data_IF_996539169244
#
_entry.id   IF_996539169244
#
_cell.length_a   1.000
_cell.length_b   1.000
_cell.length_c   1.000
_cell.angle_alpha   90.00
_cell.angle_beta   90.00
_cell.angle_gamma   90.00
#
_symmetry.space_group_name_H-M   'P 1'
#
loop_
_entity.id
_entity.type
_entity.pdbx_description
1 polymer ?
#
# COMPACT_ATOMS: atom_id res chain seq x y z
N UNK A 1 9.38 5.86 11.41
CA UNK A 1 8.57 5.32 10.68
C UNK A 1 9.35 5.38 8.89
N UNK A 2 10.26 4.26 9.16
CA UNK A 2 10.99 4.18 7.85
C UNK A 2 10.40 3.37 6.41
N UNK A 3 9.21 2.66 6.86
CA UNK A 3 8.14 2.69 5.54
C UNK A 3 7.54 3.84 4.82
N UNK A 4 6.90 5.04 6.02
CA UNK A 4 5.90 5.88 5.15
C UNK A 4 7.59 7.12 4.58
N UNK A 5 8.67 7.23 5.39
CA UNK A 5 9.75 7.89 4.64
C UNK A 5 9.92 7.36 3.16
N UNK A 6 10.51 5.84 2.92
CA UNK A 6 10.66 5.31 2.13
C UNK A 6 9.48 5.43 0.96
N UNK A 7 8.20 5.69 1.21
CA UNK A 7 7.16 5.46 0.01
C UNK A 7 6.97 6.92 -0.50
N UNK A 8 7.15 8.23 0.89
CA UNK A 8 7.28 9.35 -0.09
C UNK A 8 8.29 9.13 -0.72
N UNK A 9 9.26 9.17 -0.43
CA UNK A 9 10.36 8.85 -1.36
C UNK A 9 10.62 8.63 -2.67
N UNK A 10 9.65 7.57 -3.15
CA UNK A 10 9.19 7.10 -4.26
C UNK A 10 8.57 7.83 -4.83
N UNK A 11 7.88 8.82 -4.07
CA UNK A 11 6.81 9.54 -4.53
C UNK A 11 5.06 9.30 -4.61
N UNK A 12 4.79 8.26 -3.69
CA UNK A 12 3.56 7.80 -3.24
C UNK A 12 2.91 8.41 -2.25
N UNK A 13 3.57 9.21 -1.64
CA UNK A 13 2.72 9.87 -0.35
C UNK A 13 2.91 11.27 -0.67
N UNK A 14 2.14 12.04 0.04
CA UNK A 14 2.45 13.50 -0.14
C UNK A 14 2.24 13.72 1.47
N UNK A 15 3.21 14.92 2.46
CA UNK A 15 3.40 14.98 3.50
C UNK A 15 3.28 16.20 3.82
N UNK A 16 2.55 16.20 5.02
CA UNK A 16 2.12 18.07 5.40
C UNK A 16 2.22 18.34 7.06
N UNK A 17 2.91 19.52 7.21
CA UNK A 17 3.30 19.09 8.87
C UNK A 17 2.18 20.30 9.41
N UNK A 18 1.22 19.25 10.14
CA UNK A 18 0.39 20.55 11.40
C UNK A 18 0.89 20.61 12.41
N UNK A 19 0.97 22.39 12.16
CA UNK A 19 1.60 23.11 14.00
C UNK A 19 0.31 23.83 14.46
N UNK A 20 -1.18 23.18 14.59
CA UNK A 20 -1.77 23.74 15.36
C UNK A 20 -2.31 23.54 16.40
N UNK A 21 -1.01 22.15 16.94
CA UNK A 21 -0.90 22.09 18.74
C UNK A 21 0.34 22.58 18.99
N UNK A 22 0.35 22.40 20.61
CA UNK A 22 1.45 22.06 21.07
C UNK A 22 2.54 21.54 21.06
N UNK A 23 2.48 20.38 19.57
CA UNK A 23 3.42 19.62 19.10
C UNK A 23 3.31 19.24 17.62
N UNK A 24 4.28 19.97 16.71
CA UNK A 24 4.35 19.82 15.29
C UNK A 24 4.13 18.24 14.93
N UNK A 25 3.17 17.92 14.10
CA UNK A 25 2.71 16.68 13.72
C UNK A 25 2.92 16.39 12.21
N UNK A 26 3.76 15.63 11.60
CA UNK A 26 4.08 15.14 10.09
C UNK A 26 2.79 14.28 9.78
N UNK A 27 1.97 14.42 8.89
CA UNK A 27 0.80 13.77 8.13
C UNK A 27 1.40 13.63 6.72
N UNK A 28 1.26 12.11 6.19
CA UNK A 28 1.00 11.14 5.31
C UNK A 28 -0.08 11.14 4.48
N UNK A 29 -0.07 11.36 3.18
CA UNK A 29 -1.38 11.28 2.56
C UNK A 29 -1.06 10.46 1.32
N UNK A 30 -1.51 9.33 0.60
CA UNK A 30 -1.45 8.70 -0.55
C UNK A 30 -1.99 9.66 -1.77
N UNK A 31 -1.16 9.33 -2.72
CA UNK A 31 -1.58 10.81 -3.52
C UNK A 31 -2.11 10.26 -5.01
N UNK A 32 -1.63 10.86 -6.21
CA UNK A 32 -2.46 10.47 -7.64
C UNK A 32 -1.47 9.18 -7.96
N UNK A 33 -0.14 8.94 -7.55
CA UNK A 33 0.69 8.43 -8.35
C UNK A 33 0.78 6.94 -6.90
N UNK A 34 0.56 7.53 -6.03
CA UNK A 34 0.65 6.57 -4.90
C UNK A 34 -0.67 5.59 -4.70
N UNK A 35 -1.74 5.79 -5.60
CA UNK A 35 -2.96 5.14 -5.90
C UNK A 35 -3.23 4.49 -6.98
N UNK A 36 -2.29 4.81 -7.92
CA UNK A 36 -2.13 4.04 -9.65
C UNK A 36 -1.27 2.63 -9.32
N UNK A 37 -0.18 2.87 -7.85
CA UNK A 37 0.49 2.06 -7.62
C UNK A 37 -0.06 1.14 -7.22
N UNK A 38 -0.83 1.48 -5.78
CA UNK A 38 -1.91 0.41 -5.00
C UNK A 38 -2.90 -0.37 -5.94
N UNK A 39 -3.34 0.37 -7.04
CA UNK A 39 -4.60 -0.24 -7.62
C UNK A 39 -3.12 -1.25 -8.58
N UNK A 40 -2.12 -1.12 -8.78
CA UNK A 40 -1.59 -2.59 -9.04
C UNK A 40 -1.25 -3.24 -8.53
N UNK A 41 -0.82 -3.14 -7.64
CA UNK A 41 -0.83 -4.34 -6.47
C UNK A 41 -1.30 -5.26 -5.70
N UNK A 42 -2.74 -4.44 -5.67
CA UNK A 42 -4.11 -4.80 -5.26
C UNK A 42 -4.61 -5.98 -6.93
N UNK A 43 -4.43 -5.85 -7.66
CA UNK A 43 -4.42 -6.60 -9.15
C UNK A 43 -3.50 -8.12 -8.67
N UNK A 44 -2.31 -7.89 -8.39
CA UNK A 44 -1.30 -8.71 -7.70
C UNK A 44 -1.97 -9.22 -7.57
N UNK A 45 -1.84 -8.90 -6.16
CA UNK A 45 -2.64 -10.17 -4.61
C UNK A 45 -3.43 -11.06 -5.43
N UNK A 46 -4.41 -9.94 -6.18
CA UNK A 46 -5.91 -10.91 -6.22
C UNK A 46 -5.33 -11.87 -7.27
N UNK A 47 -4.73 -11.64 -8.16
CA UNK A 47 -4.07 -12.54 -9.01
C UNK A 47 -3.70 -13.94 -8.10
N UNK A 48 -2.30 -13.81 -7.38
CA UNK A 48 -1.61 -14.79 -6.88
C UNK A 48 -2.51 -15.66 -5.56
N UNK A 49 -3.72 -14.73 -4.72
CA UNK A 49 -4.75 -15.03 -3.93
C UNK A 49 -5.63 -16.30 -4.95
N UNK A 50 -5.97 -15.52 -6.05
CA UNK A 50 -6.86 -16.67 -7.33
C UNK A 50 -6.08 -17.95 -7.29
N UNK A 51 -4.67 -17.53 -7.65
CA UNK A 51 -4.00 -18.88 -7.82
C UNK A 51 -3.86 -19.95 -6.79
N UNK A 52 -3.83 -19.47 -5.44
CA UNK A 52 -3.56 -20.39 -4.37
C UNK A 52 -4.87 -21.00 -3.74
N UNK A 53 -6.12 -20.18 -4.05
CA UNK A 53 -7.57 -20.67 -3.81
C UNK A 53 -7.98 -22.04 -5.10
N UNK A 54 -6.95 -21.63 -6.35
CA UNK A 54 -7.36 -23.28 -6.81
C UNK A 54 -6.51 -24.20 -6.73
N UNK A 55 -4.96 -24.22 -6.44
CA UNK A 55 -4.02 -24.95 -5.66
C UNK A 55 -4.77 -25.78 -4.25
N UNK A 56 -5.12 -24.51 -3.24
CA UNK A 56 -5.68 -25.55 -2.59
C UNK A 56 -7.38 -26.04 -2.41
N UNK A 57 -8.35 -25.81 -3.47
CA UNK A 57 -9.55 -26.58 -3.99
C UNK A 57 -9.21 -27.57 -4.76
N UNK A 58 -8.13 -27.82 -5.52
CA UNK A 58 -7.87 -29.12 -6.39
C UNK A 58 -6.91 -29.87 -5.46
N UNK A 59 -5.95 -29.47 -4.66
CA UNK A 59 -4.98 -30.31 -4.00
C UNK A 59 -5.40 -31.48 -2.82
N UNK A 60 -7.08 -31.36 -2.61
CA UNK A 60 -7.67 -32.22 -1.73
C UNK A 60 -8.75 -33.17 -2.24
N UNK A 61 -8.25 -33.41 -3.77
CA UNK A 61 -9.02 -34.21 -4.51
C UNK A 61 -8.05 -35.77 -4.79
N UNK A 62 -7.07 -36.02 -4.10
CA UNK A 62 -6.12 -37.01 -4.36
C UNK A 62 -5.67 -38.05 -3.07
#
# INVERSE_FOLDING_TARGET
YPLLRRLEGQGLLDSSWNTDGARPRRYYVINASGRLVLAELQKEWQALAATLDVLLTHGDKS
#
